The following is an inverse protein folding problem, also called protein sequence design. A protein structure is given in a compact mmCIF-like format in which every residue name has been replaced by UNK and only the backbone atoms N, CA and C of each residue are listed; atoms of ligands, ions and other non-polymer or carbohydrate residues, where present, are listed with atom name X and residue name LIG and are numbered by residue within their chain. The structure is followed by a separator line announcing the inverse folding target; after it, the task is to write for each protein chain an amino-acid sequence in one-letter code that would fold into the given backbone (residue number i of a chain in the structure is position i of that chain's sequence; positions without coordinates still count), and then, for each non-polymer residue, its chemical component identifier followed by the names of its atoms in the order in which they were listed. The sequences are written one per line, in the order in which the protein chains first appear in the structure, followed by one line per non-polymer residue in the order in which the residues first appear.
data_IF_034010698355
#
_entry.id   IF_034010698355
#
_cell.length_a   1.000
_cell.length_b   1.000
_cell.length_c   1.000
_cell.angle_alpha   90.00
_cell.angle_beta   90.00
_cell.angle_gamma   90.00
#
_symmetry.space_group_name_H-M   'P 1'
#
loop_
_entity.id
_entity.type
_entity.pdbx_description
1 polymer ?
#
# COMPACT_ATOMS: atom_id res chain seq x y z
N UNK A 1 5.99 -10.20 11.95
CA UNK A 1 5.04 -9.56 10.73
C UNK A 1 5.24 -8.21 11.14
N UNK A 2 5.87 -7.45 10.21
CA UNK A 2 5.94 -5.90 10.14
C UNK A 2 4.96 -5.20 8.91
N UNK A 3 4.08 -4.27 9.54
CA UNK A 3 3.22 -3.38 8.38
C UNK A 3 4.20 -2.23 8.10
N UNK A 4 4.33 -2.29 6.96
CA UNK A 4 4.75 -0.85 5.86
C UNK A 4 3.34 -0.01 5.88
N UNK A 5 3.33 1.38 6.51
CA UNK A 5 1.65 1.94 6.16
C UNK A 5 2.29 3.07 5.41
N UNK A 6 2.07 3.27 4.18
CA UNK A 6 2.56 4.38 3.09
C UNK A 6 1.53 5.66 3.42
N UNK A 7 1.84 6.50 4.09
CA UNK A 7 1.37 8.02 4.02
C UNK A 7 1.99 8.56 3.46
N UNK A 8 2.26 8.97 1.66
CA UNK A 8 2.33 9.63 1.02
C UNK A 8 1.26 10.37 0.41
N UNK A 9 1.81 10.93 -0.57
CA UNK A 9 1.19 12.14 -1.22
C UNK A 9 0.18 13.35 -0.22
N UNK A 10 -0.04 14.39 -0.96
CA UNK A 10 -0.66 15.81 -0.77
C UNK A 10 -2.28 15.71 -0.05
N UNK A 11 -2.93 14.55 -1.23
CA UNK A 11 -4.31 14.71 -0.78
C UNK A 11 -4.72 15.60 -1.37
N UNK A 12 -4.56 17.21 -2.53
CA UNK A 12 -5.19 18.12 -2.67
C UNK A 12 -6.14 17.91 -3.46
N UNK A 13 -6.40 17.14 -3.87
CA UNK A 13 -7.86 16.48 -5.14
C UNK A 13 -8.98 16.50 -4.27
N UNK A 14 -9.03 16.39 -2.57
CA UNK A 14 -9.67 16.59 -1.90
C UNK A 14 -10.57 18.17 -1.26
N UNK A 15 -9.88 19.53 -1.85
CA UNK A 15 -9.54 20.39 -1.48
C UNK A 15 -11.56 20.97 -1.54
N UNK A 16 -11.78 21.38 -0.81
CA UNK A 16 -11.24 21.87 0.70
C UNK A 16 -11.34 20.90 1.53
N UNK A 17 -11.60 20.11 2.13
CA UNK A 17 -12.16 18.70 2.90
C UNK A 17 -9.58 18.86 3.93
N UNK A 18 -9.21 18.36 2.73
CA UNK A 18 -7.55 18.20 2.36
C UNK A 18 -6.60 19.23 2.15
N UNK A 19 -5.97 19.60 2.71
CA UNK A 19 -5.07 20.60 2.68
C UNK A 19 -3.35 19.78 2.67
N UNK A 20 -2.70 21.14 2.15
CA UNK A 20 -1.17 20.50 1.91
C UNK A 20 -0.56 19.93 3.28
N UNK A 21 -0.87 20.74 4.56
CA UNK A 21 -0.56 20.15 5.84
C UNK A 21 -1.45 19.37 6.59
N UNK A 22 -2.69 19.15 5.88
CA UNK A 22 -3.73 18.18 6.38
C UNK A 22 -3.76 17.40 5.12
N UNK A 23 -3.32 16.52 4.86
CA UNK A 23 -3.47 15.23 3.49
C UNK A 23 -4.94 14.30 4.09
N UNK A 24 -5.71 13.82 3.17
CA UNK A 24 -6.86 13.22 2.92
C UNK A 24 -6.60 12.01 4.13
N UNK A 25 -5.52 11.72 4.00
CA UNK A 25 -5.12 10.29 4.72
C UNK A 25 -5.72 10.64 7.06
N UNK A 26 -5.32 11.50 7.26
CA UNK A 26 -5.79 12.01 8.55
C UNK A 26 -7.15 13.20 8.61
N UNK A 27 -7.92 13.48 7.71
CA UNK A 27 -8.85 14.50 8.10
C UNK A 27 -9.94 12.93 8.41
N UNK A 28 -10.34 13.65 9.45
CA UNK A 28 -11.78 12.63 10.26
C UNK A 28 -13.02 12.62 9.17
N UNK A 29 -13.28 11.95 8.33
CA UNK A 29 -14.10 11.55 7.28
C UNK A 29 -15.24 10.87 7.69
N UNK A 30 -14.48 9.93 8.29
CA UNK A 30 -15.54 8.53 9.01
C UNK A 30 -15.89 8.33 10.35
N UNK A 31 -17.33 8.41 10.92
CA UNK A 31 -17.50 8.49 12.09
C UNK A 31 -16.62 9.37 13.25
N UNK A 32 -15.78 10.08 12.59
CA UNK A 32 -14.79 11.03 13.91
C UNK A 32 -13.94 10.44 13.64
N UNK A 33 -13.25 9.52 12.65
CA UNK A 33 -11.88 9.18 12.91
C UNK A 33 -11.15 8.68 11.21
N UNK A 34 -10.06 9.31 11.31
CA UNK A 34 -9.40 9.29 9.75
C UNK A 34 -9.15 7.80 9.14
N UNK A 35 -8.98 8.28 7.75
CA UNK A 35 -8.56 6.91 6.88
C UNK A 35 -7.44 6.56 7.72
N UNK A 36 -6.05 6.99 8.09
CA UNK A 36 -5.10 6.44 8.69
C UNK A 36 -5.67 5.61 10.05
N UNK A 37 -6.37 6.20 10.82
CA UNK A 37 -6.15 5.78 12.32
C UNK A 37 -7.13 4.52 12.22
N UNK A 38 -8.62 4.54 10.81
CA UNK A 38 -9.03 3.04 9.99
C UNK A 38 -7.83 2.11 10.05
N UNK A 39 -6.94 2.33 8.77
CA UNK A 39 -5.83 1.20 8.58
C UNK A 39 -5.22 0.87 9.93
N UNK A 40 -4.85 1.45 10.53
CA UNK A 40 -3.98 0.94 11.95
C UNK A 40 -4.75 0.06 12.70
N UNK A 41 -6.15 0.17 12.92
CA UNK A 41 -6.87 -0.38 13.62
C UNK A 41 -7.23 -1.60 12.67
N UNK A 42 -7.51 -1.62 11.94
CA UNK A 42 -7.89 -2.97 11.11
C UNK A 42 -6.78 -3.78 11.23
N UNK A 43 -5.59 -3.21 10.73
CA UNK A 43 -4.02 -4.18 10.88
C UNK A 43 -3.87 -5.32 12.37
N UNK A 44 -4.07 -3.69 13.30
CA UNK A 44 -4.03 -4.45 14.97
C UNK A 44 -4.99 -5.08 15.05
N UNK A 45 -6.15 -5.58 14.50
CA UNK A 45 -7.35 -6.34 14.18
C UNK A 45 -7.06 -7.56 13.86
N UNK A 46 -6.00 -8.01 12.51
CA UNK A 46 -5.57 -8.69 11.62
C UNK A 46 -4.59 -9.40 12.25
N UNK A 47 -3.63 -8.55 12.76
CA UNK A 47 -2.21 -9.09 13.29
C UNK A 47 -2.35 -8.28 14.67
N UNK A 48 -2.57 -8.59 15.76
CA UNK A 48 -2.20 -8.19 17.33
C UNK A 48 -0.74 -7.60 17.49
N UNK A 49 -0.03 -8.67 16.78
CA UNK A 49 1.88 -8.85 17.50
C UNK A 49 2.57 -8.05 16.49
N UNK A 50 1.82 -7.21 15.53
CA UNK A 50 2.70 -6.71 14.47
C UNK A 50 3.25 -5.19 14.91
N UNK A 51 4.21 -5.28 13.95
CA UNK A 51 4.81 -3.70 14.35
C UNK A 51 4.65 -2.87 13.34
N UNK A 52 4.93 -1.59 13.18
CA UNK A 52 4.27 -0.47 12.47
C UNK A 52 5.53 0.15 12.11
N UNK A 53 5.27 0.27 10.45
CA UNK A 53 6.82 1.08 10.12
C UNK A 53 5.95 2.18 8.97
N UNK A 54 5.39 3.51 9.85
CA UNK A 54 4.93 4.84 8.77
C UNK A 54 5.90 5.64 8.18
N UNK A 55 5.78 5.54 6.78
CA UNK A 55 6.42 6.07 5.60
C UNK A 55 5.54 7.60 5.67
N UNK A 56 6.64 8.25 5.76
CA UNK A 56 5.10 9.34 5.32
C UNK A 56 6.51 10.79 5.21
N UNK A 57 5.65 11.84 4.86
CA UNK A 57 6.11 13.08 4.74
C UNK A 57 6.89 13.84 5.67
N UNK A 58 7.64 14.49 6.33
CA UNK A 58 7.78 15.18 7.33
C UNK A 58 6.76 16.11 7.89
N UNK A 59 6.22 16.80 6.75
CA UNK A 59 5.66 17.53 7.56
C UNK A 59 4.35 16.83 8.46
N UNK A 60 4.19 15.80 8.30
CA UNK A 60 2.79 15.34 8.23
C UNK A 60 2.87 14.24 9.69
N UNK A 61 4.37 14.14 9.80
CA UNK A 61 4.82 13.49 11.17
C UNK A 61 4.07 13.44 12.06
N UNK A 62 3.96 14.47 12.99
CA UNK A 62 2.57 15.10 13.87
C UNK A 62 2.01 14.70 14.21
N UNK A 63 1.41 14.21 12.89
CA UNK A 63 -0.31 13.90 12.50
C UNK A 63 -0.36 12.38 12.69
N UNK A 64 0.77 11.22 11.88
CA UNK A 64 1.04 10.46 12.02
C UNK A 64 1.34 10.10 13.64
N UNK A 65 2.32 10.31 14.18
CA UNK A 65 2.99 10.08 15.79
C UNK A 65 1.13 10.54 16.42
N UNK A 66 0.60 11.47 16.85
CA UNK A 66 -0.52 11.28 17.18
C UNK A 66 -1.33 10.66 17.61
N UNK A 67 -1.75 9.77 15.90
CA UNK A 67 -2.52 8.48 15.47
C UNK A 67 -2.15 7.21 15.87
N UNK A 68 -0.46 7.16 16.16
CA UNK A 68 -0.20 5.93 16.67
C UNK A 68 -0.28 6.18 17.94
N UNK A 69 -0.38 6.83 18.83
CA UNK A 69 -0.08 6.74 20.84
C UNK A 69 -0.63 5.19 20.78
N UNK A 70 0.42 4.88 21.75
CA UNK A 70 -0.02 3.57 22.31
C UNK A 70 0.32 2.10 21.51
N UNK A 71 1.01 2.59 20.04
CA UNK A 71 1.03 1.62 19.15
C UNK A 71 2.81 1.48 19.18
N UNK A 72 2.89 0.25 18.45
CA UNK A 72 4.55 -0.20 18.10
C UNK A 72 4.59 0.34 16.86
N UNK A 73 5.59 1.52 16.94
CA UNK A 73 5.42 1.94 15.52
C UNK A 73 6.11 3.10 15.47
N UNK A 74 7.41 2.58 14.40
CA UNK A 74 8.53 3.93 14.18
C UNK A 74 8.39 4.77 12.86
N UNK A 75 9.01 5.54 12.17
CA UNK A 75 8.77 6.46 11.78
C UNK A 75 9.59 6.52 10.43
N UNK A 76 9.56 6.37 9.21
CA UNK A 76 10.95 6.89 8.22
C UNK A 76 10.01 8.02 7.49
N UNK A 77 11.29 9.51 7.77
CA UNK A 77 10.41 10.86 6.78
C UNK A 77 10.85 11.30 5.61
N UNK A 78 10.02 11.12 4.86
CA UNK A 78 10.54 11.60 3.64
C UNK A 78 10.58 13.57 3.40
N UNK A 79 11.49 13.96 2.98
CA UNK A 79 11.24 15.19 2.65
C UNK A 79 10.50 15.83 1.91
N UNK A 80 10.16 14.78 0.94
CA UNK A 80 9.39 15.15 -0.49
C UNK A 80 8.88 13.22 -0.99
N UNK A 81 7.98 13.06 -1.56
CA UNK A 81 7.32 11.76 -2.11
C UNK A 81 8.79 11.34 -3.27
N UNK A 82 9.40 9.72 -3.76
CA UNK A 82 9.73 9.19 -4.60
C UNK A 82 9.13 8.10 -4.92
N UNK A 83 7.61 8.61 -5.05
CA UNK A 83 7.02 6.76 -5.48
C UNK A 83 7.11 6.12 -4.18
N UNK A 84 6.33 4.84 -4.57
CA UNK A 84 6.52 3.51 -3.50
C UNK A 84 7.44 2.55 -3.69
N UNK A 85 8.20 2.23 -4.70
CA UNK A 85 9.35 1.55 -4.89
C UNK A 85 10.25 1.96 -3.59
N UNK A 86 10.97 3.28 -3.40
CA UNK A 86 11.35 3.80 -2.92
C UNK A 86 11.11 3.70 -1.32
N UNK A 87 10.01 3.62 -0.97
CA UNK A 87 9.57 3.79 0.44
C UNK A 87 9.56 2.38 0.93
N UNK A 88 9.16 1.39 -0.07
CA UNK A 88 9.01 0.31 0.55
C UNK A 88 10.23 -0.46 0.60
N UNK A 89 11.03 -0.06 0.01
CA UNK A 89 12.92 -0.68 0.13
C UNK A 89 13.46 0.11 1.37
N UNK A 90 13.07 1.41 1.76
CA UNK A 90 13.21 2.04 3.08
C UNK A 90 12.40 1.29 4.26
N UNK A 91 11.41 0.79 4.02
CA UNK A 91 10.75 -0.05 4.93
C UNK A 91 11.50 -1.60 4.89
N UNK A 92 11.84 -1.81 3.95
CA UNK A 92 12.29 -3.40 3.92
C UNK A 92 13.99 -3.31 4.73
N UNK A 93 14.91 -2.09 4.23
CA UNK A 93 16.23 -2.52 4.86
C UNK A 93 16.14 -2.00 6.45
N UNK A 94 14.18 -1.74 6.99
CA UNK A 94 14.43 -1.20 8.14
C UNK A 94 14.28 -2.22 9.26
N UNK A 95 14.14 -3.01 8.67
CA UNK A 95 13.90 -5.01 9.22
C UNK A 95 14.94 -5.86 8.64
N UNK A 96 14.68 -7.36 9.54
CA UNK A 96 15.67 -8.18 9.14
C UNK A 96 15.07 -9.04 7.86
N UNK A 97 16.00 -9.76 6.98
CA UNK A 97 15.47 -10.10 5.98
C UNK A 97 14.56 -11.37 5.78
N UNK A 98 14.22 -11.89 6.98
CA UNK A 98 14.04 -13.28 7.47
C UNK A 98 12.12 -12.63 7.94
N UNK A 99 11.97 -10.97 7.92
CA UNK A 99 10.64 -10.54 8.48
C UNK A 99 9.66 -10.64 6.94
N UNK A 100 8.50 -10.90 7.48
CA UNK A 100 7.75 -10.71 6.75
C UNK A 100 7.10 -9.43 7.02
N UNK A 101 6.99 -8.86 5.71
CA UNK A 101 6.41 -7.39 5.66
C UNK A 101 5.16 -7.31 5.02
N UNK A 102 4.05 -6.58 5.40
CA UNK A 102 2.58 -6.25 4.75
C UNK A 102 2.97 -5.00 4.38
N UNK A 103 2.67 -4.63 3.21
CA UNK A 103 2.70 -2.77 2.59
C UNK A 103 1.30 -2.63 2.85
N UNK A 104 0.69 -1.53 2.74
CA UNK A 104 -0.42 -1.21 3.15
C UNK A 104 -0.76 0.44 2.72
N UNK A 105 -1.97 1.06 2.11
CA UNK A 105 -1.80 1.90 1.84
C UNK A 105 -3.01 2.55 3.17
N UNK A 106 -2.60 4.03 3.65
CA UNK A 106 -3.43 4.75 4.49
C UNK A 106 -4.57 5.28 4.79
N UNK A 107 -5.00 5.06 3.35
CA UNK A 107 -6.47 5.78 2.75
C UNK A 107 -7.33 4.89 2.28
N UNK A 108 -6.98 3.43 2.33
CA UNK A 108 -7.75 2.50 2.13
C UNK A 108 -9.02 1.80 3.52
N UNK A 109 -10.18 2.23 2.33
CA UNK A 109 -11.67 1.57 3.29
C UNK A 109 -11.96 0.28 3.16
N UNK A 110 -11.64 -0.56 3.93
CA UNK A 110 -11.99 -2.17 3.47
C UNK A 110 -13.48 -2.47 5.09
N UNK A 111 -14.34 -2.94 4.17
CA UNK A 111 -15.41 -3.30 5.03
C UNK A 111 -15.30 -4.67 5.88
N UNK A 112 -15.08 -5.69 4.84
CA UNK A 112 -15.15 -6.60 5.54
C UNK A 112 -14.07 -7.59 5.69
N UNK A 113 -13.56 -7.31 7.49
CA UNK A 113 -12.70 -7.14 8.69
C UNK A 113 -12.05 -8.59 8.12
N UNK A 114 -13.20 -9.39 8.69
CA UNK A 114 -12.57 -11.14 8.65
C UNK A 114 -12.19 -11.33 7.20
N UNK A 115 -12.84 -11.28 6.06
CA UNK A 115 -11.87 -11.74 4.88
C UNK A 115 -10.81 -10.71 4.94
N UNK A 116 -10.21 -9.74 5.15
CA UNK A 116 -9.39 -9.26 4.95
C UNK A 116 -8.18 -9.69 5.86
N UNK A 117 -8.58 -10.03 7.23
CA UNK A 117 -7.29 -11.57 7.71
C UNK A 117 -7.12 -12.57 7.33
N UNK A 118 -8.22 -13.22 6.83
CA UNK A 118 -8.01 -14.02 5.88
C UNK A 118 -7.23 -14.07 4.94
N UNK A 119 -7.21 -13.31 4.05
CA UNK A 119 -6.16 -12.39 3.16
C UNK A 119 -4.98 -12.47 3.41
N UNK A 120 -4.49 -12.07 4.63
CA UNK A 120 -3.38 -11.53 5.45
C UNK A 120 -3.26 -12.94 5.64
N UNK A 121 -3.33 -14.17 6.17
CA UNK A 121 -3.17 -15.26 6.72
C UNK A 121 -2.27 -15.93 5.55
N UNK A 122 -3.82 -16.00 4.47
CA UNK A 122 -3.15 -17.14 3.01
C UNK A 122 -1.71 -15.97 2.56
N UNK A 123 -1.53 -14.81 2.45
CA UNK A 123 -0.58 -13.57 1.99
C UNK A 123 0.44 -14.05 2.99
N UNK A 124 0.64 -14.29 3.81
CA UNK A 124 1.85 -14.73 5.37
C UNK A 124 2.48 -15.73 4.71
N UNK A 125 1.67 -16.70 4.51
CA UNK A 125 1.86 -18.86 4.02
C UNK A 125 2.39 -18.28 2.95
N UNK A 126 2.14 -17.72 1.72
CA UNK A 126 3.10 -17.60 0.74
C UNK A 126 3.95 -17.14 0.69
N UNK A 127 4.36 -15.55 1.53
CA UNK A 127 5.27 -14.70 1.99
C UNK A 127 6.34 -15.89 2.45
N UNK A 128 5.90 -16.98 3.19
CA UNK A 128 6.98 -17.41 4.30
C UNK A 128 7.64 -18.74 3.06
N UNK A 129 6.66 -18.67 1.79
CA UNK A 129 7.44 -19.81 0.87
C UNK A 129 8.05 -19.11 0.06
N UNK A 130 8.81 -17.76 0.08
CA UNK A 130 9.30 -16.95 -0.41
C UNK A 130 8.65 -15.90 -1.93
N UNK A 131 7.25 -16.15 -1.94
CA UNK A 131 6.43 -15.35 -2.81
C UNK A 131 6.28 -14.25 -2.75
N UNK A 132 6.16 -13.18 -3.46
CA UNK A 132 5.49 -12.19 -3.44
C UNK A 132 3.98 -12.31 -3.82
N UNK A 133 3.46 -11.86 -2.85
CA UNK A 133 1.92 -11.58 -3.12
C UNK A 133 1.65 -9.95 -3.06
N UNK A 134 0.54 -9.90 -4.15
CA UNK A 134 -0.07 -8.97 -4.34
C UNK A 134 -1.81 -8.98 -4.10
N UNK A 135 -2.86 -8.26 -3.65
CA UNK A 135 -4.08 -8.05 -3.57
C UNK A 135 -4.82 -7.51 -4.44
N UNK A 136 -5.72 -8.15 -5.33
CA UNK A 136 -6.76 -7.66 -6.55
C UNK A 136 -7.68 -7.74 -5.95
N UNK A 137 -8.26 -6.59 -6.59
CA UNK A 137 -9.62 -6.33 -5.90
C UNK A 137 -10.52 -6.42 -6.95
N UNK A 138 -12.01 -7.26 -6.77
CA UNK A 138 -13.03 -7.33 -8.25
C UNK A 138 -13.28 -6.43 -8.44
N UNK A 139 -13.52 -6.22 -9.95
CA UNK A 139 -13.85 -4.46 -10.64
C UNK A 139 -15.09 -4.78 -10.56
N UNK A 140 -16.06 -4.23 -10.28
CA UNK A 140 -17.47 -3.89 -10.54
C UNK A 140 -17.88 -2.89 -12.15
N UNK A 141 -16.81 -2.41 -12.05
CA UNK A 141 -17.15 -0.86 -13.55
C UNK A 141 -15.47 -1.10 -14.37
N UNK A 142 -15.85 -0.53 -15.86
CA UNK A 142 -14.32 -0.09 -16.09
C UNK A 142 -13.51 1.32 -15.35
N UNK A 143 -12.90 1.34 -15.07
CA UNK A 143 -12.41 2.36 -14.34
C UNK A 143 -10.71 2.62 -14.83
N UNK A 144 -10.46 3.23 -15.22
CA UNK A 144 -9.14 4.05 -15.66
C UNK A 144 -8.54 4.56 -15.21
N UNK A 145 -8.82 4.51 -13.59
CA UNK A 145 -7.62 5.41 -12.72
C UNK A 145 -6.47 4.59 -12.00
N UNK A 146 -7.11 2.93 -12.42
CA UNK A 146 -6.46 2.16 -11.50
C UNK A 146 -5.54 1.18 -12.18
N UNK A 147 -4.74 0.62 -12.23
CA UNK A 147 -3.98 -0.42 -12.62
C UNK A 147 -4.72 -2.05 -12.25
N UNK A 148 -4.63 -2.93 -13.34
CA UNK A 148 -5.18 -4.13 -13.56
C UNK A 148 -4.55 -5.62 -13.20
N UNK A 149 -5.00 -6.38 -12.64
CA UNK A 149 -3.72 -7.58 -12.56
C UNK A 149 -4.38 -8.61 -13.35
N UNK A 150 -4.04 -9.25 -14.56
CA UNK A 150 -4.52 -9.95 -15.41
C UNK A 150 -4.20 -11.48 -13.61
N UNK A 151 -5.33 -12.40 -13.74
CA UNK A 151 -4.57 -13.44 -13.16
C UNK A 151 -4.17 -14.54 -14.12
N UNK A 152 -3.90 -15.41 -13.75
CA UNK A 152 -3.28 -16.63 -14.63
C UNK A 152 -3.91 -18.33 -13.83
N UNK A 153 -2.92 -18.89 -13.63
CA UNK A 153 -3.30 -20.37 -13.02
C UNK A 153 -3.63 -20.15 -11.84
N UNK A 154 -4.72 -20.71 -11.43
CA UNK A 154 -5.00 -21.26 -10.12
C UNK A 154 -4.07 -21.99 -9.12
N UNK A 155 -3.83 -20.90 -7.95
CA UNK A 155 -2.99 -22.42 -7.09
C UNK A 155 -3.56 -22.44 -5.72
N UNK A 156 -3.26 -23.18 -4.43
CA UNK A 156 -3.71 -23.20 -3.68
C UNK A 156 -4.27 -22.04 -2.69
N UNK A 157 -3.64 -21.26 -2.75
CA UNK A 157 -3.61 -19.57 -2.30
C UNK A 157 -4.02 -18.62 -2.94
N UNK A 158 -4.68 -18.38 -4.43
CA UNK A 158 -4.91 -17.54 -5.05
C UNK A 158 -4.84 -17.90 -6.49
N UNK A 159 -4.28 -17.09 -6.95
CA UNK A 159 -3.71 -17.17 -8.95
C UNK A 159 -2.10 -16.42 -9.03
N UNK A 160 -1.26 -17.24 -9.76
CA UNK A 160 -0.48 -16.75 -10.37
C UNK A 160 -0.47 -15.47 -10.96
N UNK A 161 0.66 -14.15 -11.47
CA UNK A 161 -0.44 -13.20 -12.12
C UNK A 161 0.74 -13.24 -13.53
N UNK A 162 -0.39 -13.14 -14.48
CA UNK A 162 -0.20 -12.93 -15.97
C UNK A 162 0.53 -11.83 -16.28
N UNK A 163 -0.14 -10.48 -15.82
CA UNK A 163 0.46 -9.22 -16.26
C UNK A 163 -0.07 -8.33 -15.13
N UNK A 164 0.27 -7.11 -15.85
CA UNK A 164 0.19 -5.88 -14.87
C UNK A 164 -0.37 -4.55 -16.16
N UNK A 165 -1.57 -4.16 -15.76
CA UNK A 165 -1.46 -2.94 -16.70
C UNK A 165 -2.30 -1.56 -15.96
N UNK A 166 -1.19 -0.74 -16.23
CA UNK A 166 -1.49 0.74 -15.17
C UNK A 166 -2.30 1.22 -16.25
N UNK A 167 -3.71 1.80 -15.15
CA UNK A 167 -4.02 2.74 -16.13
C UNK A 167 -4.36 2.34 -17.74
N UNK A 168 -5.07 1.57 -17.99
CA UNK A 168 -5.92 1.35 -19.31
C UNK A 168 -6.67 2.39 -19.66
N UNK A 169 -6.93 2.59 -21.15
CA UNK A 169 -8.04 3.47 -21.44
C UNK A 169 -9.37 2.65 -21.59
N UNK A 170 -10.22 3.37 -21.55
CA UNK A 170 -11.45 2.66 -21.11
C UNK A 170 -12.18 2.02 -22.30
N UNK A 171 -11.70 1.91 -23.81
CA UNK A 171 -12.04 0.76 -24.18
C UNK A 171 -11.58 -1.00 -23.87
N UNK A 172 -9.82 -0.92 -23.76
CA UNK A 172 -9.30 -1.81 -23.03
C UNK A 172 -9.78 -1.86 -21.74
N UNK A 173 -10.20 -0.95 -20.38
CA UNK A 173 -10.74 -1.33 -19.16
C UNK A 173 -11.78 -1.94 -19.63
N UNK A 174 -13.01 -1.62 -20.35
CA UNK A 174 -14.13 -2.62 -20.68
C UNK A 174 -13.68 -3.90 -21.08
N UNK A 175 -13.17 -4.15 -21.75
CA UNK A 175 -12.32 -5.54 -22.93
C UNK A 175 -12.37 -6.43 -21.40
N UNK A 176 -11.21 -6.01 -20.56
CA UNK A 176 -10.78 -6.35 -19.61
C UNK A 176 -11.97 -7.18 -18.28
N UNK A 177 -12.64 -5.91 -18.08
CA UNK A 177 -14.08 -6.74 -17.42
C UNK A 177 -15.09 -7.27 -18.22
N UNK A 178 -15.28 -7.72 -19.25
CA UNK A 178 -15.81 -8.27 -20.31
C UNK A 178 -15.14 -9.62 -20.22
N UNK A 179 -13.69 -9.48 -20.16
CA UNK A 179 -13.51 -10.98 -20.29
C UNK A 179 -13.13 -11.91 -19.15
N UNK A 180 -13.14 -11.40 -17.95
CA UNK A 180 -12.75 -11.63 -17.04
C UNK A 180 -11.42 -12.07 -16.44
N UNK A 181 -11.14 -12.13 -15.20
CA UNK A 181 -9.49 -12.33 -14.83
C UNK A 181 -9.18 -11.52 -14.58
N UNK A 182 -9.65 -10.50 -14.51
CA UNK A 182 -9.14 -9.18 -14.13
C UNK A 182 -9.26 -8.90 -12.41
N UNK A 183 -7.98 -8.05 -12.26
CA UNK A 183 -8.75 -7.14 -11.06
C UNK A 183 -7.96 -6.16 -10.85
N UNK A 184 -8.32 -5.38 -10.13
CA UNK A 184 -7.47 -3.82 -9.86
C UNK A 184 -6.81 -3.81 -8.74
N UNK A 185 -5.38 -3.67 -9.16
CA UNK A 185 -4.74 -3.54 -8.19
C UNK A 185 -4.79 -2.71 -7.06
N UNK A 186 -4.40 -3.48 -5.71
CA UNK A 186 -4.96 -2.52 -4.82
C UNK A 186 -3.48 -1.90 -3.73
N UNK A 187 -2.29 -2.08 -4.56
CA UNK A 187 -1.25 -1.47 -3.80
C UNK A 187 -0.94 -2.06 -2.78
N UNK A 188 -1.49 -3.07 -2.23
CA UNK A 188 -1.24 -3.57 -1.09
C UNK A 188 -0.40 -5.32 -1.74
N UNK A 189 0.67 -5.36 -0.56
CA UNK A 189 1.44 -6.39 -1.05
C UNK A 189 2.10 -7.13 0.50
N UNK A 190 2.25 -8.30 0.18
CA UNK A 190 3.01 -9.15 0.79
C UNK A 190 4.36 -9.97 1.03
N UNK A 191 5.44 -10.08 1.70
CA UNK A 191 6.80 -10.99 1.28
C UNK A 191 7.54 -10.88 2.54
N UNK A 192 8.41 -11.54 1.99
CA UNK A 192 9.95 -11.35 2.97
C UNK A 192 10.76 -10.08 2.90
N UNK A 193 11.18 -9.58 3.59
CA UNK A 193 12.17 -8.23 2.98
C UNK A 193 13.15 -8.42 1.97
N UNK A 194 14.20 -10.17 2.78
CA UNK A 194 15.41 -10.07 2.35
C UNK A 194 14.37 -10.56 0.85
N UNK A 195 13.57 -11.23 0.24
CA UNK A 195 12.99 -11.93 -1.06
C UNK A 195 12.81 -10.32 -1.99
N UNK A 196 12.17 -9.46 -1.64
CA UNK A 196 11.96 -7.61 -2.10
C UNK A 196 13.62 -7.54 -2.62
N UNK A 197 14.18 -7.31 -1.81
CA UNK A 197 15.94 -6.62 -1.78
C UNK A 197 16.42 -7.80 -3.08
N UNK A 198 16.63 -8.92 -2.92
CA UNK A 198 17.35 -9.83 -3.52
C UNK A 198 16.56 -9.29 -5.35
N UNK A 199 14.67 -9.07 -5.47
CA UNK A 199 14.23 -8.66 -6.65
C UNK A 199 14.88 -7.08 -7.20
N UNK A 200 14.67 -6.37 -6.45
CA UNK A 200 15.23 -5.05 -6.41
C UNK A 200 16.93 -4.91 -6.81
N UNK A 201 17.42 -5.96 -6.39
CA UNK A 201 18.50 -6.15 -6.85
C UNK A 201 18.66 -6.50 -8.68
N UNK A 202 17.97 -7.05 -8.47
CA UNK A 202 17.92 -7.94 -9.94
C UNK A 202 17.34 -7.05 -11.01
N UNK A 203 15.95 -6.30 -10.90
CA UNK A 203 15.03 -6.11 -11.66
C UNK A 203 14.97 -4.30 -11.55
N UNK A 204 15.62 -3.88 -10.19
CA UNK A 204 15.65 -1.86 -9.94
C UNK A 204 16.95 -1.60 -9.31
N UNK A 205 18.79 -2.20 -9.19
CA UNK A 205 19.55 -2.13 -8.81
C UNK A 205 19.70 -0.48 -8.65
N UNK A 206 19.30 0.59 -9.22
CA UNK A 206 19.07 1.88 -9.01
C UNK A 206 18.50 2.26 -7.63
N UNK A 207 17.32 1.83 -7.91
CA UNK A 207 16.39 1.99 -6.92
C UNK A 207 16.98 1.38 -5.28
N UNK A 208 17.73 0.20 -4.96
CA UNK A 208 18.30 -0.78 -4.11
C UNK A 208 19.33 0.29 -3.43
N UNK A 209 20.07 0.54 -4.62
CA UNK A 209 21.36 1.20 -4.75
C UNK A 209 21.32 2.75 -3.69
N UNK A 210 20.62 3.39 -4.20
CA UNK A 210 20.33 4.88 -3.39
C UNK A 210 19.12 4.80 -2.40
N UNK A 211 18.23 3.53 -1.99
CA UNK A 211 17.62 3.56 -1.00
C UNK A 211 18.70 3.05 0.17
N UNK A 212 19.40 2.26 -0.16
CA UNK A 212 20.88 1.98 0.60
C UNK A 212 21.53 2.93 1.32
N UNK A 213 21.92 3.80 0.61
CA UNK A 213 22.74 5.10 0.73
C UNK A 213 22.08 6.13 1.35
N UNK A 214 20.67 6.21 1.43
CA UNK A 214 19.59 7.16 1.78
C UNK A 214 19.81 6.65 3.30
N UNK A 215 19.59 5.28 3.19
CA UNK A 215 19.43 4.91 5.01
C UNK A 215 20.67 4.56 5.47
N UNK A 216 21.90 3.96 5.08
CA UNK A 216 22.92 4.76 5.86
C UNK A 216 23.12 6.47 6.13
N UNK A 217 22.76 6.62 5.57
CA UNK A 217 23.07 8.51 5.96
C UNK A 217 22.28 9.16 6.58
N UNK A 218 20.82 8.32 6.75
CA UNK A 218 19.53 9.05 7.39
C UNK A 218 19.94 9.00 9.14
N UNK A 219 19.60 10.37 9.22
CA UNK A 219 19.55 10.59 10.94
C UNK A 219 18.57 9.88 11.87
N UNK A 220 18.67 9.22 12.18
CA UNK A 220 18.26 8.08 13.38
C UNK A 220 17.88 8.72 14.52
N UNK A 221 16.83 8.85 15.45
CA UNK A 221 16.66 9.25 16.36
C UNK A 221 15.53 8.60 17.08
N UNK A 222 15.99 7.72 18.17
CA UNK A 222 15.09 6.33 18.55
C UNK A 222 14.21 6.13 17.49
N UNK A 223 12.88 5.75 17.35
CA UNK A 223 12.07 5.17 16.42
C UNK A 223 11.80 6.32 15.31
N UNK A 224 12.87 6.79 14.81
CA UNK A 224 12.51 8.09 13.71
C UNK A 224 13.97 7.88 13.16
N UNK A 225 13.51 7.39 11.77
CA UNK A 225 15.08 7.66 10.87
C UNK A 225 14.24 8.67 9.48
N UNK A 226 14.96 9.83 9.80
CA UNK A 226 15.15 11.05 8.85
C UNK A 226 15.56 11.03 7.37
N UNK A 227 15.22 10.84 6.25
CA UNK A 227 16.12 10.51 4.91
C UNK A 227 16.26 12.11 4.55
N UNK A 228 17.92 12.13 4.15
CA UNK A 228 18.05 14.11 3.69
C UNK A 228 17.43 13.92 2.31
N UNK A 229 17.27 15.24 2.23
CA UNK A 229 16.58 15.74 0.36
C UNK A 229 17.95 15.30 -0.59
N UNK A 230 19.00 15.51 -0.19
CA UNK A 230 20.04 15.15 -1.26
C UNK A 230 20.01 13.95 -1.68
N UNK A 231 19.50 13.03 -0.44
CA UNK A 231 19.61 11.40 -0.82
C UNK A 231 18.41 10.87 -1.44
N UNK A 232 17.35 11.74 -1.19
CA UNK A 232 15.85 11.11 -1.75
C UNK A 232 16.29 12.48 -2.95
N UNK A 233 16.49 13.16 -3.60
CA UNK A 233 16.81 13.44 -5.17
C UNK A 233 17.71 12.57 -5.83
N UNK A 234 18.60 11.91 -4.98
CA UNK A 234 19.05 10.69 -5.66
C UNK A 234 18.29 9.62 -6.35
N UNK A 235 16.93 9.50 -5.35
CA UNK A 235 15.85 8.22 -5.83
C UNK A 235 15.58 7.62 -7.07
N UNK A 236 15.09 7.36 -7.79
CA UNK A 236 14.49 7.11 -9.20
C UNK A 236 13.15 7.39 -8.63
N UNK A 237 11.98 8.02 -9.42
CA UNK A 237 10.51 8.31 -9.00
C UNK A 237 9.61 7.30 -9.22
N UNK A 238 9.46 6.13 -8.99
CA UNK A 238 9.06 4.84 -9.44
C UNK A 238 7.88 4.48 -9.01
N UNK A 239 6.70 4.01 -9.38
CA UNK A 239 5.97 2.98 -8.24
C UNK A 239 6.63 1.48 -8.25
N UNK A 240 6.65 0.83 -6.80
CA UNK A 240 6.43 -0.63 -6.46
C UNK A 240 5.85 -1.20 -7.88
N UNK A 241 5.01 -1.18 -8.71
CA UNK A 241 4.33 -1.23 -9.71
C UNK A 241 5.04 -1.47 -10.96
N UNK A 242 5.62 -0.88 -11.54
CA UNK A 242 6.48 -1.07 -12.44
C UNK A 242 7.76 -1.18 -12.26
N UNK A 243 8.06 -1.50 -11.22
CA UNK A 243 9.25 -2.25 -10.73
C UNK A 243 8.65 -3.81 -10.39
N UNK A 244 7.35 -3.92 -10.31
CA UNK A 244 7.16 -4.97 -10.69
C UNK A 244 7.03 -5.56 -12.16
N UNK A 245 6.82 -5.23 -13.09
CA UNK A 245 6.46 -5.41 -14.43
C UNK A 245 8.03 -5.72 -14.83
N UNK A 246 8.74 -6.01 -13.94
CA UNK A 246 10.38 -6.27 -14.64
C UNK A 246 10.61 -7.54 -13.88
N UNK A 247 10.11 -7.84 -12.76
CA UNK A 247 9.91 -9.16 -12.05
C UNK A 247 9.29 -10.11 -12.71
N UNK A 248 9.60 -11.53 -12.63
CA UNK A 248 9.05 -12.65 -13.37
C UNK A 248 8.05 -13.11 -12.63
N UNK A 249 6.98 -12.55 -13.50
CA UNK A 249 5.57 -12.29 -12.97
C UNK A 249 5.06 -13.79 -12.79
N UNK A 250 5.69 -15.09 -12.93
CA UNK A 250 5.20 -16.17 -12.18
C UNK A 250 5.79 -16.43 -10.79
N UNK A 251 6.31 -15.59 -9.97
CA UNK A 251 6.60 -15.59 -9.47
C UNK A 251 5.82 -14.71 -7.78
N UNK A 252 5.30 -14.07 -8.62
CA UNK A 252 3.68 -12.98 -7.82
C UNK A 252 2.37 -13.82 -7.92
N UNK A 253 1.99 -13.96 -6.65
CA UNK A 253 0.80 -14.52 -6.28
C UNK A 253 -0.01 -13.48 -6.13
N UNK A 254 -1.38 -13.68 -7.14
CA UNK A 254 -2.68 -12.67 -6.48
C UNK A 254 -3.48 -13.00 -5.38
N UNK A 255 -4.20 -12.75 -4.66
CA UNK A 255 -5.04 -12.90 -3.88
C UNK A 255 -6.22 -11.84 -4.03
N UNK A 256 -7.21 -12.61 -4.95
CA UNK A 256 -8.27 -12.36 -5.08
C UNK A 256 -9.08 -11.43 -3.38
N UNK A 257 -9.59 -9.95 -3.49
CA UNK A 257 -10.21 -9.59 -2.68
C UNK A 257 -11.50 -8.65 -3.20
N UNK A 258 -12.72 -8.56 -2.30
CA UNK A 258 -13.70 -7.83 -2.94
C UNK A 258 -13.95 -7.17 -1.72
N UNK A 259 -14.25 -5.71 -2.09
CA UNK A 259 -14.43 -4.55 -1.04
C UNK A 259 -15.74 -3.86 -0.86
N UNK A 260 -16.37 -4.49 -0.15
CA UNK A 260 -17.66 -4.17 0.09
C UNK A 260 -17.86 -2.82 -0.11
N UNK A 261 -18.00 -1.96 -0.88
CA UNK A 261 -18.10 -0.32 -0.63
C UNK A 261 -19.44 -0.46 -0.27
N UNK A 262 -20.74 -0.76 -1.05
CA UNK A 262 -22.25 -0.48 -0.52
C UNK A 262 -23.14 -0.56 0.58
N UNK A 263 -21.88 -1.85 1.69
CA UNK A 263 -22.60 -1.98 2.93
C UNK A 263 -22.42 -0.07 3.60
N UNK A 264 -20.92 0.31 3.15
CA UNK A 264 -20.78 1.74 3.73
C UNK A 264 -21.60 2.31 3.41
N UNK A 265 -21.73 2.64 2.38
CA UNK A 265 -22.59 4.18 1.57
C UNK A 265 -24.01 3.72 1.78
N UNK A 266 -24.33 2.67 1.88
CA UNK A 266 -25.91 2.15 2.33
C UNK A 266 -26.09 3.13 4.03
N UNK A 267 -25.11 2.54 5.01
CA UNK A 267 -25.19 2.78 6.14
C UNK A 267 -25.31 4.65 6.42
N UNK A 268 -24.42 5.11 5.67
CA UNK A 268 -24.13 6.54 5.85
C UNK A 268 -25.72 7.55 5.03
N UNK A 269 -25.86 6.61 3.91
CA UNK A 269 -27.15 7.55 3.47
C UNK A 269 -28.39 7.05 4.16
N UNK A 270 -28.50 5.99 5.11
CA UNK A 270 -30.28 5.74 6.02
C UNK A 270 -29.59 6.74 7.15
N UNK A 271 -28.21 6.99 7.61
CA UNK A 271 -28.30 8.18 8.66
C UNK A 271 -28.30 9.55 8.17
N UNK A 272 -29.16 10.00 6.79
CA UNK A 272 -29.22 11.47 6.33
C UNK A 272 -28.21 11.90 6.56
N UNK A 273 -26.68 11.57 6.37
CA UNK A 273 -25.52 12.42 6.55
C UNK A 273 -24.98 12.56 4.82
N UNK A 274 -24.64 13.87 4.46
CA UNK A 274 -24.12 14.29 3.39
C UNK A 274 -22.82 13.43 3.10
N UNK A 275 -23.22 12.11 2.67
CA UNK A 275 -21.82 11.69 2.45
C UNK A 275 -21.95 12.01 1.02
N UNK A 276 -20.56 13.14 1.20
CA UNK A 276 -19.91 13.12 0.20
C UNK A 276 -19.05 11.48 -0.56
N UNK A 277 -19.62 11.04 -1.22
CA UNK A 277 -19.35 9.38 -1.81
C UNK A 277 -17.83 9.65 -2.20
N UNK A 278 -16.66 10.07 -1.41
CA UNK A 278 -15.67 10.26 -2.27
C UNK A 278 -15.19 8.81 -2.74
N UNK A 279 -15.12 8.28 -3.91
CA UNK A 279 -14.54 7.59 -4.77
C UNK A 279 -13.21 7.28 -4.51
N UNK A 280 -12.69 7.06 -3.94
CA UNK A 280 -11.04 7.17 -3.60
C UNK A 280 -10.29 6.37 -4.91
N UNK A 281 -10.42 6.91 -6.06
CA UNK A 281 -10.02 7.56 -7.31
C UNK A 281 -7.98 7.27 -6.39
N UNK A 282 -7.67 6.08 -6.70
CA UNK A 282 -6.31 6.08 -6.32
C UNK A 282 -5.60 6.66 -7.85
N UNK A 283 -4.90 7.39 -7.11
CA UNK A 283 -3.87 7.78 -8.73
C UNK A 283 -2.78 8.89 -7.98
#
# INVERSE_FOLDING_TARGET
MTNIILCGGSGTRLWPLSRTLLPKQFVKMVNGQSLFSLALGRLAKAEPSSKNIIICNENHYFLALDECEGKDASFVLEPFGRNTAAAIAFGALSVDEGEILFVSASDHIIANESAFKAAINDAKALANEGKLVTFGITPDEPNTGYGYICAAEKIEHGHSVKSFTEKPDLATAKQMLASGGYFFNSGMFCFKAGVLLAELETHAPEVLAAAKKAVENAKKDGAITRISPADMDSLPDISIDYADSALPVSEIILLPYAIGVEEILKEAMENNRTCLVLFINAS
#
